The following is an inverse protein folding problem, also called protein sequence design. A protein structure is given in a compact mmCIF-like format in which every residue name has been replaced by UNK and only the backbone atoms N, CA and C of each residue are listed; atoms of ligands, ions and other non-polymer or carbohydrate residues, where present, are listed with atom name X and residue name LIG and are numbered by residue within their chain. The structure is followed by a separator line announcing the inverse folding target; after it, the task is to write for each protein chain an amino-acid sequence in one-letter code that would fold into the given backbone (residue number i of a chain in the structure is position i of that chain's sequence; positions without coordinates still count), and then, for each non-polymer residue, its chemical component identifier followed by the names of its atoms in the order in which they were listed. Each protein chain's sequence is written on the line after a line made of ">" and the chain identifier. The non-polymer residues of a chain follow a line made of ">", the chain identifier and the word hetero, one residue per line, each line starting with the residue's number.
data_IF_401502813566
#
_entry.id   IF_401502813566
#
_cell.length_a   1.000
_cell.length_b   1.000
_cell.length_c   1.000
_cell.angle_alpha   90.00
_cell.angle_beta   90.00
_cell.angle_gamma   90.00
#
_symmetry.space_group_name_H-M   'P 1'
#
loop_
_entity.id
_entity.type
_entity.pdbx_description
1 polymer ?
#
# COMPACT_ATOMS: atom_id res chain seq x y z
N UNK A 1 5.69 -6.69 -18.56
CA UNK A 1 5.27 -6.41 -19.54
C UNK A 1 4.47 -5.95 -19.07
N UNK A 2 4.32 -4.29 -18.56
CA UNK A 2 3.13 -4.06 -17.40
C UNK A 2 2.71 -2.87 -18.21
N UNK A 3 3.35 -2.42 -19.38
CA UNK A 3 2.62 -1.13 -20.00
C UNK A 3 1.52 -1.34 -20.76
N UNK A 4 0.67 -2.80 -20.50
CA UNK A 4 -0.29 -3.10 -21.72
C UNK A 4 -1.71 -3.73 -20.67
N UNK A 5 -1.32 -3.59 -18.97
CA UNK A 5 -2.54 -3.84 -18.35
C UNK A 5 -2.61 -2.86 -17.35
N UNK A 6 -4.20 -2.82 -18.04
CA UNK A 6 -4.95 -1.73 -17.70
C UNK A 6 -5.42 -1.22 -15.80
N UNK A 7 -5.35 -2.76 -15.42
CA UNK A 7 -5.92 -2.53 -13.28
C UNK A 7 -3.96 -2.13 -13.34
N UNK A 8 -2.83 -2.59 -13.38
CA UNK A 8 -1.82 -2.06 -13.13
C UNK A 8 -1.89 -0.44 -13.33
N UNK A 9 -1.92 -0.45 -14.37
CA UNK A 9 -1.99 1.74 -14.82
C UNK A 9 -2.67 2.62 -14.21
N UNK A 10 -3.44 1.87 -13.50
CA UNK A 10 -4.53 2.37 -12.67
C UNK A 10 -4.18 2.55 -11.10
N UNK A 11 -3.29 1.88 -10.72
CA UNK A 11 -2.41 2.56 -9.33
C UNK A 11 -1.55 4.24 -9.23
N UNK A 12 -2.30 4.58 -8.67
CA UNK A 12 -2.35 5.64 -8.90
C UNK A 12 -1.07 6.26 -7.36
N UNK A 13 -1.13 4.97 -6.71
CA UNK A 13 0.22 5.03 -6.19
C UNK A 13 0.73 3.29 -5.05
N UNK A 14 1.73 3.65 -4.42
CA UNK A 14 2.20 2.37 -4.21
C UNK A 14 3.13 2.78 -2.78
N UNK A 15 3.17 1.29 -1.88
CA UNK A 15 4.43 1.01 -0.78
C UNK A 15 4.46 -0.36 -1.37
N UNK A 16 6.23 -0.44 -0.95
CA UNK A 16 6.52 -2.15 -0.86
C UNK A 16 7.72 -2.08 -0.01
N UNK A 17 7.34 -2.84 0.80
CA UNK A 17 8.26 -3.12 1.60
C UNK A 17 9.02 -4.61 1.30
N UNK A 18 10.26 -4.60 1.43
CA UNK A 18 10.59 -6.04 0.84
C UNK A 18 11.78 -6.48 2.41
N UNK A 19 11.54 -7.88 2.87
CA UNK A 19 11.49 -8.25 4.25
C UNK A 19 12.35 -9.77 4.09
N UNK A 20 13.04 -10.11 4.71
CA UNK A 20 13.29 -11.68 4.99
C UNK A 20 13.70 -12.61 6.07
N UNK A 21 12.96 -13.43 6.30
CA UNK A 21 12.97 -13.64 7.72
C UNK A 21 13.51 -15.61 7.47
N UNK A 22 14.24 -16.04 8.36
CA UNK A 22 14.58 -17.38 8.41
C UNK A 22 13.45 -18.30 7.76
N UNK A 23 12.23 -18.14 9.15
CA UNK A 23 10.92 -19.09 8.85
C UNK A 23 9.89 -18.73 7.55
N UNK A 24 10.15 -17.53 6.97
CA UNK A 24 8.98 -16.91 5.69
C UNK A 24 9.89 -16.93 4.54
N UNK A 25 11.46 -16.79 4.75
CA UNK A 25 11.85 -16.37 3.68
C UNK A 25 12.15 -15.20 3.00
N UNK A 26 12.29 -14.52 1.78
CA UNK A 26 12.04 -13.17 1.10
C UNK A 26 10.59 -13.36 0.98
N UNK A 27 9.91 -12.09 1.25
CA UNK A 27 8.52 -11.73 1.64
C UNK A 27 8.29 -10.02 1.11
N UNK A 28 7.48 -9.75 0.67
CA UNK A 28 7.19 -8.39 0.38
C UNK A 28 5.47 -8.01 1.12
N UNK A 29 5.69 -7.04 1.48
CA UNK A 29 4.40 -5.87 2.06
C UNK A 29 4.02 -5.41 1.04
N UNK A 30 2.75 -5.46 0.49
CA UNK A 30 2.90 -4.42 -0.77
C UNK A 30 1.88 -3.53 -0.19
N UNK A 31 1.01 -2.13 -0.40
CA UNK A 31 -0.17 -1.60 -0.23
C UNK A 31 0.25 -0.45 -1.88
N UNK A 32 -1.38 -1.05 -2.79
CA UNK A 32 -1.64 -0.26 -4.04
C UNK A 32 -2.76 0.45 -3.51
N UNK A 33 -2.39 1.97 -4.29
CA UNK A 33 -3.85 2.63 -3.95
C UNK A 33 -4.59 2.80 -5.30
N UNK A 34 -5.59 3.24 -5.76
CA UNK A 34 -6.24 3.33 -6.33
C UNK A 34 -7.07 4.43 -5.98
N UNK A 35 -7.82 4.78 -7.27
CA UNK A 35 -9.03 5.89 -7.28
C UNK A 35 -10.40 4.98 -7.23
N UNK A 36 -10.81 5.53 -5.74
CA UNK A 36 -11.72 5.00 -5.50
C UNK A 36 -13.01 4.74 -6.38
N UNK A 37 -13.14 6.12 -7.07
CA UNK A 37 -14.59 6.27 -8.13
C UNK A 37 -14.43 5.56 -8.82
N UNK A 38 -13.42 4.65 -9.28
CA UNK A 38 -13.40 4.26 -10.37
C UNK A 38 -13.70 2.54 -10.14
N UNK A 39 -12.72 2.65 -8.76
CA UNK A 39 -12.29 0.95 -8.14
C UNK A 39 -13.12 0.54 -7.02
N UNK A 40 -13.95 0.37 -6.72
CA UNK A 40 -14.65 0.16 -5.31
C UNK A 40 -14.92 -1.20 -4.79
N UNK A 41 -13.87 -2.39 -6.03
CA UNK A 41 -13.82 -3.60 -5.83
C UNK A 41 -12.48 -4.27 -4.97
N UNK A 42 -12.06 -3.61 -3.84
CA UNK A 42 -10.88 -3.81 -3.63
C UNK A 42 -10.15 -5.02 -3.15
N UNK A 43 -11.33 -6.21 -2.86
CA UNK A 43 -10.91 -7.66 -2.83
C UNK A 43 -10.52 -8.66 -4.53
N UNK A 44 -11.34 -8.09 -5.66
CA UNK A 44 -11.19 -8.13 -7.00
C UNK A 44 -10.00 -7.84 -7.55
N UNK A 45 -9.08 -6.31 -6.95
CA UNK A 45 -8.32 -6.01 -7.37
C UNK A 45 -6.91 -6.53 -6.71
N UNK A 46 -6.89 -7.20 -5.10
CA UNK A 46 -6.15 -8.20 -4.32
C UNK A 46 -6.06 -9.19 -5.36
N UNK A 47 -6.87 -9.76 -5.57
CA UNK A 47 -7.12 -11.02 -6.24
C UNK A 47 -6.48 -10.89 -7.67
N UNK A 48 -6.48 -9.82 -8.76
CA UNK A 48 -5.65 -9.95 -9.88
C UNK A 48 -4.47 -9.23 -9.70
N UNK A 49 -4.20 -8.70 -8.49
CA UNK A 49 -2.60 -8.34 -8.18
C UNK A 49 -1.62 -9.93 -7.81
N UNK A 50 -2.80 -10.28 -7.06
CA UNK A 50 -2.14 -12.12 -6.26
C UNK A 50 -1.92 -12.58 -7.82
N UNK A 51 -2.59 -12.76 -8.59
CA UNK A 51 -2.56 -13.65 -9.94
C UNK A 51 -1.68 -13.44 -10.73
N UNK A 52 -1.17 -12.02 -10.89
CA UNK A 52 0.12 -11.20 -11.37
C UNK A 52 1.12 -11.79 -11.14
N UNK A 53 0.97 -11.77 -9.73
CA UNK A 53 2.35 -11.61 -8.83
C UNK A 53 2.48 -13.12 -9.16
N UNK A 54 1.79 -14.14 -9.00
CA UNK A 54 2.13 -15.35 -9.38
C UNK A 54 2.33 -15.83 -10.15
N UNK A 55 2.22 -15.29 -11.88
CA UNK A 55 2.94 -15.32 -12.93
C UNK A 55 4.46 -14.66 -13.04
N UNK A 56 4.39 -13.12 -12.37
CA UNK A 56 5.67 -12.90 -12.60
C UNK A 56 6.65 -14.23 -11.91
N UNK A 57 6.30 -15.05 -10.80
CA UNK A 57 7.08 -15.76 -9.75
C UNK A 57 7.17 -17.01 -10.27
N UNK A 58 6.81 -17.54 -11.86
CA UNK A 58 7.19 -18.29 -12.71
C UNK A 58 5.78 -19.62 -11.75
N UNK A 59 5.22 -19.03 -10.97
CA UNK A 59 4.24 -19.71 -10.53
C UNK A 59 4.14 -20.37 -9.26
N UNK A 60 5.49 -19.76 -8.43
CA UNK A 60 6.12 -20.31 -7.45
C UNK A 60 5.77 -19.34 -6.26
N UNK A 61 5.13 -18.37 -6.62
CA UNK A 61 4.83 -17.18 -5.34
C UNK A 61 3.87 -17.22 -4.63
N UNK A 62 3.94 -17.12 -3.65
CA UNK A 62 2.86 -17.27 -2.82
C UNK A 62 1.95 -15.55 -2.06
N UNK A 63 0.73 -15.61 -1.99
CA UNK A 63 0.73 -14.37 -2.00
C UNK A 63 -0.95 -14.63 -0.66
N UNK A 64 -0.69 -13.54 0.17
CA UNK A 64 -1.83 -13.42 1.52
C UNK A 64 -2.70 -11.68 1.24
N UNK A 65 -4.02 -12.04 0.73
CA UNK A 65 -4.73 -10.80 0.54
C UNK A 65 -5.54 -10.54 1.92
N UNK A 66 -4.90 -9.23 2.68
CA UNK A 66 -5.53 -8.85 3.54
C UNK A 66 -7.01 -8.10 3.38
N UNK A 67 -7.21 -8.01 2.06
CA UNK A 67 -8.48 -7.54 2.31
C UNK A 67 -9.44 -8.25 2.01
N UNK A 68 -9.28 -9.30 1.69
CA UNK A 68 -9.96 -10.71 2.64
C UNK A 68 -10.26 -11.03 3.63
N UNK A 69 -9.76 -10.56 4.52
CA UNK A 69 -10.01 -10.58 5.63
C UNK A 69 -10.14 -9.22 6.58
N UNK A 70 -10.68 -8.42 6.29
CA UNK A 70 -10.99 -7.30 6.89
C UNK A 70 -11.50 -7.08 8.41
N UNK A 71 -12.54 -8.60 8.24
CA UNK A 71 -12.85 -8.63 9.53
C UNK A 71 -12.13 -9.12 10.73
N UNK A 72 -10.57 -9.60 10.36
CA UNK A 72 -10.01 -9.62 11.11
C UNK A 72 -9.19 -8.79 12.51
N UNK A 73 -9.10 -7.35 11.54
CA UNK A 73 -8.19 -6.60 11.52
C UNK A 73 -9.39 -5.45 12.96
N UNK A 74 -8.53 -5.46 14.25
CA UNK A 74 -9.24 -4.40 14.94
C UNK A 74 -9.07 -3.25 14.72
N UNK A 75 -7.62 -2.41 13.48
CA UNK A 75 -8.15 -1.40 13.76
C UNK A 75 -7.95 -1.46 12.01
N UNK A 76 -8.81 -1.35 11.16
CA UNK A 76 -9.10 -1.43 9.68
C UNK A 76 -8.62 0.18 9.28
N UNK A 77 -7.24 -0.38 8.05
CA UNK A 77 -6.35 0.04 7.47
C UNK A 77 -6.38 -0.30 5.83
N UNK A 78 -7.43 -0.85 5.36
CA UNK A 78 -7.09 -1.48 3.91
C UNK A 78 -9.06 -1.22 3.66
N UNK A 79 -8.89 -0.82 2.09
CA UNK A 79 -10.34 -0.36 1.68
C UNK A 79 -10.76 0.58 1.09
N UNK A 80 -11.63 0.73 1.10
CA UNK A 80 -12.44 2.31 0.67
C UNK A 80 -12.10 3.00 1.81
N UNK A 81 -11.49 4.06 0.78
CA UNK A 81 -10.71 5.19 2.42
C UNK A 81 -11.62 6.54 2.09
N UNK A 82 -12.44 6.82 3.02
CA UNK A 82 -12.92 8.15 2.47
C UNK A 82 -12.01 9.26 3.23
N UNK A 83 -11.98 10.45 2.47
CA UNK A 83 -11.64 11.60 3.31
C UNK A 83 -12.32 12.27 4.44
N UNK A 84 -13.25 11.84 4.74
CA UNK A 84 -13.80 11.70 6.49
C UNK A 84 -13.60 10.74 7.19
N UNK A 85 -12.48 10.28 7.14
CA UNK A 85 -12.38 8.53 7.61
C UNK A 85 -11.47 8.78 8.55
N UNK A 86 -11.69 10.06 9.62
CA UNK A 86 -9.60 10.16 10.05
C UNK A 86 -9.83 9.07 10.56
N UNK A 87 -10.42 7.80 11.58
CA UNK A 87 -10.16 6.75 12.03
C UNK A 87 -8.91 6.24 11.32
N UNK A 88 -9.51 5.78 9.98
CA UNK A 88 -9.21 5.34 8.73
C UNK A 88 -7.57 5.36 8.66
N UNK A 89 -7.79 6.65 8.08
CA UNK A 89 -6.42 7.52 7.85
C UNK A 89 -5.30 7.12 8.95
N UNK A 90 -5.89 7.39 9.89
CA UNK A 90 -5.30 7.11 11.36
C UNK A 90 -4.14 5.95 11.70
N UNK A 91 -5.32 4.93 10.99
CA UNK A 91 -4.69 3.68 11.35
C UNK A 91 -3.90 3.21 9.99
N UNK A 92 -3.89 3.75 8.90
CA UNK A 92 -3.48 3.74 8.08
C UNK A 92 -1.55 4.35 8.14
N UNK A 93 -1.99 4.93 8.81
CA UNK A 93 -0.81 6.38 9.30
C UNK A 93 0.32 5.25 10.33
N UNK A 94 -0.64 5.05 11.32
CA UNK A 94 0.12 4.17 12.25
C UNK A 94 0.62 2.75 11.50
N UNK A 95 -0.31 1.95 10.85
CA UNK A 95 0.45 0.60 9.99
C UNK A 95 1.79 0.76 9.51
N UNK A 96 1.70 2.26 8.85
CA UNK A 96 3.19 2.71 8.09
C UNK A 96 4.48 3.08 8.97
N UNK A 97 3.89 3.52 9.83
CA UNK A 97 5.10 4.15 11.00
C UNK A 97 5.52 2.74 11.68
N UNK A 98 4.64 1.55 11.71
CA UNK A 98 5.38 0.78 12.54
C UNK A 98 5.72 0.16 11.04
N UNK A 99 5.38 -0.26 10.11
CA UNK A 99 6.32 -0.95 9.11
C UNK A 99 7.74 -0.35 8.74
N UNK A 100 7.64 1.41 8.74
CA UNK A 100 8.79 1.97 8.97
C UNK A 100 10.32 1.80 10.20
N UNK A 101 9.62 1.27 11.27
CA UNK A 101 10.17 1.77 12.29
C UNK A 101 10.89 0.27 12.37
N UNK A 102 10.08 -0.92 11.60
CA UNK A 102 10.67 -2.16 11.66
C UNK A 102 11.67 -1.95 10.65
N UNK A 103 11.77 -1.35 9.77
CA UNK A 103 12.83 -1.15 8.40
C UNK A 103 14.44 -0.86 9.27
N UNK A 104 14.20 -0.39 10.04
CA UNK A 104 15.44 0.18 10.36
C UNK A 104 16.14 -1.24 11.30
N UNK A 105 15.57 -1.98 11.72
CA UNK A 105 15.70 -3.29 12.59
C UNK A 105 16.24 -4.06 11.73
N UNK A 106 16.03 -3.91 10.51
CA UNK A 106 16.56 -4.94 9.22
C UNK A 106 17.40 -4.80 8.52
N UNK A 107 18.80 -4.61 8.96
CA UNK A 107 20.05 -5.09 8.76
C UNK A 107 20.12 -6.12 7.61
N UNK A 108 19.73 -5.43 5.98
CA UNK A 108 20.25 -6.17 5.33
C UNK A 108 21.93 -5.64 4.88
N UNK A 109 22.46 -6.73 5.76
CA UNK A 109 24.35 -6.47 6.10
C UNK A 109 24.95 -6.96 4.43
N UNK A 110 24.05 -7.60 3.42
CA UNK A 110 24.92 -7.84 2.39
C UNK A 110 24.36 -7.43 1.27
N UNK A 111 23.46 -6.48 0.94
CA UNK A 111 22.80 -6.21 -0.37
C UNK A 111 22.98 -4.80 -0.29
N UNK A 112 24.31 -3.83 -0.98
CA UNK A 112 24.82 -2.78 -0.95
C UNK A 112 23.56 -1.74 -1.77
N UNK A 113 22.95 -2.28 -2.48
CA UNK A 113 21.87 -1.48 -3.07
C UNK A 113 20.56 -1.69 -3.35
N UNK A 114 20.03 -2.91 -2.57
CA UNK A 114 18.52 -3.31 -2.22
C UNK A 114 18.02 -1.87 -0.81
N UNK A 115 16.75 -1.15 -1.73
CA UNK A 115 15.92 -0.58 -0.83
C UNK A 115 14.76 -1.48 -0.06
N UNK A 116 15.10 -1.73 1.09
CA UNK A 116 14.44 -2.23 1.57
C UNK A 116 12.75 -1.54 1.75
N UNK A 117 12.40 -0.45 1.39
CA UNK A 117 11.65 0.11 1.25
C UNK A 117 11.34 1.30 -0.26
N UNK A 118 10.15 1.31 -0.94
CA UNK A 118 10.01 1.84 -2.17
C UNK A 118 8.47 2.41 -2.14
N UNK A 119 8.67 3.40 -2.48
CA UNK A 119 7.38 4.33 -2.54
C UNK A 119 7.47 4.63 -3.75
N UNK A 120 6.01 5.24 -4.32
CA UNK A 120 5.76 5.63 -5.87
C UNK A 120 6.14 6.98 -5.57
N UNK A 121 6.72 7.72 -6.50
CA UNK A 121 6.63 9.26 -6.65
C UNK A 121 5.15 9.95 -6.61
N UNK A 122 4.75 10.53 -5.65
CA UNK A 122 3.35 11.26 -5.82
C UNK A 122 3.93 12.09 -7.01
N UNK A 123 2.49 12.11 -7.48
CA UNK A 123 2.46 13.00 -8.67
C UNK A 123 2.28 14.21 -8.69
N UNK A 124 3.12 15.38 -8.75
CA UNK A 124 2.64 16.89 -8.20
C UNK A 124 0.51 17.22 -8.89
N UNK A 125 0.24 17.46 -7.79
CA UNK A 125 -0.85 18.11 -8.09
C UNK A 125 -1.20 18.81 -9.01
N UNK A 126 -2.03 18.03 -10.38
CA UNK A 126 -2.11 19.01 -11.59
C UNK A 126 -3.07 19.86 -11.91
N UNK A 127 -4.00 20.03 -10.93
CA UNK A 127 -4.51 21.66 -10.70
C UNK A 127 -5.17 21.75 -9.66
N UNK A 128 -5.38 22.86 -8.68
CA UNK A 128 -6.46 23.51 -7.98
C UNK A 128 -8.12 23.28 -8.51
N UNK A 129 -8.12 22.42 -9.36
CA UNK A 129 -9.25 22.22 -10.07
C UNK A 129 -10.05 21.26 -9.11
N UNK A 130 -10.83 21.37 -8.01
CA UNK A 130 -11.60 20.56 -7.37
C UNK A 130 -12.46 21.41 -6.33
N UNK A 131 -13.63 20.04 -5.94
CA UNK A 131 -14.70 20.80 -5.12
C UNK A 131 -14.27 21.27 -3.89
N UNK A 132 -14.02 22.74 -3.51
CA UNK A 132 -13.11 22.95 -1.81
C UNK A 132 -13.48 22.32 -1.14
N UNK A 133 -12.71 22.11 -0.24
CA UNK A 133 -12.46 21.22 1.13
C UNK A 133 -13.25 22.36 2.19
N UNK A 134 -13.90 21.41 2.63
CA UNK A 134 -14.92 21.88 3.49
C UNK A 134 -14.27 22.35 5.08
N UNK A 135 -13.98 20.76 5.47
CA UNK A 135 -12.49 21.00 6.55
C UNK A 135 -11.33 20.55 5.86
N UNK A 136 -10.68 22.02 7.11
CA UNK A 136 -9.28 21.37 6.77
C UNK A 136 -8.81 20.55 8.14
N UNK A 137 -7.92 19.79 7.92
CA UNK A 137 -7.62 18.67 9.04
C UNK A 137 -6.45 19.70 9.78
N UNK A 138 -7.22 19.75 11.42
CA UNK A 138 -6.81 20.56 12.34
C UNK A 138 -5.31 19.95 12.41
N UNK A 139 -4.33 20.91 12.01
CA UNK A 139 -2.76 21.39 12.49
C UNK A 139 -2.40 21.04 14.53
N UNK A 140 -2.18 19.83 14.33
CA UNK A 140 -1.69 19.77 15.48
C UNK A 140 -0.18 20.33 15.87
N UNK A 141 -0.43 21.63 16.36
CA UNK A 141 0.73 22.19 16.63
C UNK A 141 1.40 21.47 17.78
N UNK A 142 2.23 20.82 17.81
CA UNK A 142 3.31 20.24 19.19
C UNK A 142 3.45 21.67 20.18
N UNK A 143 3.33 21.89 20.92
CA UNK A 143 3.67 22.82 21.90
C UNK A 143 4.49 22.83 22.63
#
# INVERSE_FOLDING_TARGET
>A
NARHNKILNDIEGYILRFEYTVRAGFHVHAYFFFDGNKHQQDMSLGQYIKDYWKKLCGGQGSTFICNMQKHKYKDLAIGMLHHNDQQMLENLIKTFDYICKTDQYFMFTNMKAARSFQISRVDKKKSNAGRPRKHQPSTHSNS
#
